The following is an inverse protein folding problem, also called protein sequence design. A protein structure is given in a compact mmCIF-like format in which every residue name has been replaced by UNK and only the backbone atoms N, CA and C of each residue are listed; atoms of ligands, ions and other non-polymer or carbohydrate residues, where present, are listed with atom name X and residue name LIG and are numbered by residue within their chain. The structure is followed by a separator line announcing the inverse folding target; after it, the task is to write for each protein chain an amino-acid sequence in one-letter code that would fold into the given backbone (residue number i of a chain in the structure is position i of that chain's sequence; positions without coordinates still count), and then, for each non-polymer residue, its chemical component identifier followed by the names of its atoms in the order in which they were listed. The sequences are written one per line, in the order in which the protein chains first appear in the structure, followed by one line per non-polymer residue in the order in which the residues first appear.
data_IF_349018009352
#
_entry.id   IF_349018009352
#
_cell.length_a   1.000
_cell.length_b   1.000
_cell.length_c   1.000
_cell.angle_alpha   90.00
_cell.angle_beta   90.00
_cell.angle_gamma   90.00
#
_symmetry.space_group_name_H-M   'P 1'
#
loop_
_entity.id
_entity.type
_entity.pdbx_description
1 polymer ?
#
# COMPACT_ATOMS: atom_id res chain seq x y z
N UNK A 1 12.60 3.80 26.18
CA UNK A 1 12.18 3.95 24.69
C UNK A 1 13.02 2.14 25.04
N UNK A 2 12.27 1.42 24.30
CA UNK A 2 12.35 0.22 23.96
C UNK A 2 12.95 -0.04 22.68
N UNK A 3 14.55 -0.39 22.71
CA UNK A 3 15.49 -0.19 21.51
C UNK A 3 14.89 -1.50 20.47
N UNK A 4 14.43 -0.71 19.31
CA UNK A 4 14.45 -1.62 18.14
C UNK A 4 15.02 -2.95 17.89
N UNK A 5 14.41 -4.08 17.85
CA UNK A 5 15.75 -5.46 18.11
C UNK A 5 15.82 -5.46 16.84
N UNK A 6 16.98 -5.90 16.11
CA UNK A 6 18.19 -5.69 14.95
C UNK A 6 17.52 -7.04 13.99
N UNK A 7 16.02 -7.53 14.05
CA UNK A 7 15.18 -8.23 13.57
C UNK A 7 13.94 -7.69 13.60
N UNK A 8 13.23 -6.15 13.52
CA UNK A 8 12.36 -5.90 12.96
C UNK A 8 12.03 -5.44 11.30
N UNK A 9 10.67 -5.63 10.62
CA UNK A 9 10.55 -5.77 9.57
C UNK A 9 10.20 -4.14 9.81
N UNK A 10 10.41 -2.87 8.75
CA UNK A 10 10.77 -1.79 8.81
C UNK A 10 10.59 -1.55 6.96
N UNK A 11 9.85 -0.35 6.46
CA UNK A 11 9.44 -0.03 5.92
C UNK A 11 10.54 1.43 5.12
N UNK A 12 11.55 1.88 5.67
CA UNK A 12 12.68 2.15 5.05
C UNK A 12 13.46 1.07 4.25
N UNK A 13 13.91 -0.15 5.42
CA UNK A 13 15.23 -1.43 4.58
C UNK A 13 14.09 -1.72 3.18
N UNK A 14 12.84 -1.58 2.89
CA UNK A 14 12.35 -1.72 1.64
C UNK A 14 13.00 -0.27 0.76
N UNK A 15 12.39 0.67 1.52
CA UNK A 15 12.84 1.70 0.55
C UNK A 15 14.72 1.59 0.15
N UNK A 16 15.45 1.24 1.13
CA UNK A 16 16.82 0.88 0.64
C UNK A 16 17.00 -0.12 -0.73
N UNK A 17 15.89 -0.94 -0.84
CA UNK A 17 16.31 -1.42 -1.69
C UNK A 17 15.93 -1.21 -2.59
N UNK A 18 14.77 -0.37 -2.54
CA UNK A 18 14.27 0.39 -3.82
C UNK A 18 14.86 1.11 -4.89
N UNK A 19 16.00 1.91 -3.55
CA UNK A 19 17.35 2.42 -4.66
C UNK A 19 18.27 1.86 -5.34
N UNK A 20 18.39 0.95 -4.69
CA UNK A 20 19.29 0.01 -5.30
C UNK A 20 19.33 -0.68 -6.17
N UNK A 21 17.90 -0.86 -6.45
CA UNK A 21 17.05 -2.08 -7.47
C UNK A 21 16.01 -1.29 -8.40
N UNK A 22 16.31 0.22 -8.78
CA UNK A 22 15.18 1.11 -9.32
C UNK A 22 14.21 0.52 -10.44
N UNK A 23 15.15 -0.75 -10.81
CA UNK A 23 14.12 -0.87 -12.18
C UNK A 23 12.96 -1.90 -11.79
N UNK A 24 12.98 -2.85 -10.44
CA UNK A 24 12.95 -3.94 -9.65
C UNK A 24 10.93 -3.24 -9.19
N UNK A 25 10.08 -3.66 -9.45
CA UNK A 25 8.48 -3.19 -9.25
C UNK A 25 8.55 -3.84 -8.00
N UNK A 26 8.18 -3.27 -6.33
CA UNK A 26 7.99 -3.95 -5.32
C UNK A 26 7.05 -3.56 -4.90
N UNK A 27 6.08 -4.40 -4.28
CA UNK A 27 4.49 -4.29 -3.58
C UNK A 27 4.61 -4.31 -1.95
N UNK A 28 4.42 -3.14 -1.20
CA UNK A 28 4.50 -3.54 -0.02
C UNK A 28 3.59 -3.89 0.36
N UNK A 29 3.19 -4.51 1.12
CA UNK A 29 2.13 -5.45 1.98
C UNK A 29 2.03 -4.65 2.69
N UNK A 30 0.30 -4.62 2.65
CA UNK A 30 -0.47 -3.81 4.03
C UNK A 30 -0.34 -2.68 4.45
N UNK A 31 0.41 -2.02 3.56
CA UNK A 31 0.96 -0.69 3.82
C UNK A 31 2.06 -0.42 4.84
N UNK A 32 2.94 -1.54 4.89
CA UNK A 32 3.60 -1.87 5.88
C UNK A 32 3.31 -2.19 7.69
N UNK A 33 1.50 -2.10 7.54
CA UNK A 33 0.90 -2.66 8.73
C UNK A 33 1.34 -1.69 9.72
N UNK A 34 1.88 -2.00 10.83
CA UNK A 34 1.81 -0.98 12.19
C UNK A 34 2.73 0.64 12.13
N UNK A 35 3.59 0.26 10.90
CA UNK A 35 3.95 1.85 10.47
C UNK A 35 3.55 1.93 9.19
N UNK A 36 2.00 2.17 8.87
CA UNK A 36 1.56 2.27 7.45
C UNK A 36 1.64 3.78 7.05
N UNK A 37 2.11 5.06 8.25
CA UNK A 37 2.44 6.30 7.74
C UNK A 37 3.50 5.99 6.96
N UNK A 38 4.80 5.51 7.60
CA UNK A 38 5.82 5.14 7.45
C UNK A 38 5.83 4.66 5.88
N UNK A 39 5.61 4.09 5.97
CA UNK A 39 5.28 2.86 4.77
C UNK A 39 4.52 3.61 3.09
N UNK A 40 3.82 4.93 3.50
CA UNK A 40 2.94 5.30 2.78
C UNK A 40 4.38 7.14 2.56
N UNK A 41 4.83 7.26 3.03
CA UNK A 41 5.82 8.34 2.64
C UNK A 41 7.23 7.60 2.33
N UNK A 42 7.90 6.63 2.93
CA UNK A 42 8.59 5.01 1.50
C UNK A 42 8.01 5.56 0.13
N UNK A 43 7.09 4.86 0.18
CA UNK A 43 6.19 4.80 -1.08
C UNK A 43 6.06 6.19 -1.96
N UNK A 44 5.62 7.45 -1.49
CA UNK A 44 5.97 8.41 -1.65
C UNK A 44 7.41 8.90 -2.47
N UNK A 45 8.23 8.24 -2.05
CA UNK A 45 9.90 9.38 -2.09
C UNK A 45 10.47 8.05 -3.23
N UNK A 46 9.77 6.84 -3.29
CA UNK A 46 10.20 5.88 -4.26
C UNK A 46 9.22 5.74 -5.23
N UNK A 47 9.92 5.92 -6.78
CA UNK A 47 8.82 5.23 -8.00
C UNK A 47 8.45 4.48 -8.09
N UNK A 48 9.53 3.21 -7.52
CA UNK A 48 9.15 1.65 -7.79
C UNK A 48 8.67 1.14 -6.55
N UNK A 49 8.23 1.64 -5.52
CA UNK A 49 7.15 1.05 -4.73
C UNK A 49 5.56 1.52 -4.73
N UNK A 50 5.22 -0.18 -4.46
CA UNK A 50 3.59 0.55 -4.97
C UNK A 50 3.02 -0.28 -3.19
N UNK A 51 1.76 0.30 -2.88
CA UNK A 51 1.19 0.04 -1.56
C UNK A 51 0.02 -1.16 -1.81
N UNK A 52 -0.20 -2.68 -1.03
CA UNK A 52 -1.35 -3.43 -0.86
C UNK A 52 -2.43 -2.94 0.14
N UNK A 53 -3.07 -3.29 -0.35
CA UNK A 53 -3.94 -3.01 0.77
C UNK A 53 -4.55 -3.85 1.79
N UNK A 54 -4.58 -5.29 1.14
CA UNK A 54 -4.97 -6.19 2.09
C UNK A 54 -4.45 -6.11 3.53
N UNK A 55 -5.25 -6.27 4.72
CA UNK A 55 -4.72 -6.34 6.09
C UNK A 55 -4.18 -4.89 6.38
N UNK A 56 -4.29 -4.06 5.62
CA UNK A 56 -3.94 -2.54 6.31
C UNK A 56 -5.18 -2.74 7.85
N UNK A 57 -4.91 -1.42 8.48
CA UNK A 57 -5.79 -0.84 9.10
C UNK A 57 -7.46 -0.45 8.58
N UNK A 58 -8.45 -0.98 9.16
CA UNK A 58 -9.42 -1.03 8.45
C UNK A 58 -10.13 0.59 8.55
N UNK A 59 -9.63 2.04 8.88
CA UNK A 59 -10.21 3.16 8.63
C UNK A 59 -9.84 3.82 7.42
N UNK A 60 -10.86 4.37 6.82
CA UNK A 60 -10.91 5.02 5.77
C UNK A 60 -10.41 5.84 5.60
N UNK A 61 -9.48 6.36 6.74
CA UNK A 61 -8.08 7.85 6.74
C UNK A 61 -7.08 6.91 6.52
N UNK A 62 -7.08 5.53 6.51
CA UNK A 62 -5.84 5.20 5.79
C UNK A 62 -5.50 5.12 4.25
N UNK A 63 -6.68 4.57 4.01
CA UNK A 63 -6.56 4.91 2.09
C UNK A 63 -6.74 6.04 1.72
N UNK A 64 -7.25 7.12 2.34
CA UNK A 64 -7.35 8.40 2.23
C UNK A 64 -5.89 9.28 2.48
N UNK A 65 -6.01 9.72 3.22
CA UNK A 65 -4.25 9.72 3.85
C UNK A 65 -3.12 9.17 2.61
N UNK A 66 -3.06 7.92 2.00
CA UNK A 66 -2.08 7.23 1.50
C UNK A 66 -2.91 7.80 0.03
N UNK A 67 -3.77 8.37 -0.61
CA UNK A 67 -4.33 8.63 -2.17
C UNK A 67 -3.57 10.36 -1.99
N UNK A 68 -4.08 11.20 -0.72
CA UNK A 68 -3.51 12.74 -0.77
C UNK A 68 -1.81 12.50 -0.52
N UNK A 69 -1.50 11.59 0.11
CA UNK A 69 0.30 12.05 0.38
C UNK A 69 0.83 11.49 -0.99
N UNK A 70 0.78 10.16 -1.42
CA UNK A 70 1.61 9.14 -2.78
C UNK A 70 0.91 9.23 -4.13
N UNK A 71 -0.53 9.29 -4.07
CA UNK A 71 -1.09 9.55 -5.13
C UNK A 71 -1.88 8.41 -5.33
N UNK A 72 -3.20 7.82 -5.54
CA UNK A 72 -3.82 6.53 -6.27
C UNK A 72 -3.06 5.38 -6.69
N UNK A 73 -1.91 6.33 -7.98
CA UNK A 73 -1.40 5.11 -8.99
C UNK A 73 -0.39 3.86 -8.36
N UNK A 74 0.18 4.23 -6.91
CA UNK A 74 0.68 3.63 -5.94
C UNK A 74 0.07 2.64 -5.09
N UNK A 75 -0.92 2.69 -4.82
CA UNK A 75 -2.03 1.95 -4.41
C UNK A 75 -2.73 0.28 -4.81
N UNK A 76 -2.46 -0.60 -4.89
CA UNK A 76 -3.15 -1.75 -5.61
C UNK A 76 -4.48 -2.45 -4.59
N UNK A 77 -5.01 -2.65 -4.67
CA UNK A 77 -6.07 -4.25 -3.84
C UNK A 77 -5.71 -5.35 -3.89
N UNK A 78 -5.71 -5.54 -2.47
CA UNK A 78 -5.44 -7.05 -2.25
C UNK A 78 -6.54 -7.61 -1.08
N UNK A 79 -7.42 -8.63 -1.11
CA UNK A 79 -8.25 -9.07 -0.44
C UNK A 79 -7.70 -10.10 0.53
N UNK A 80 -6.65 -10.76 0.71
CA UNK A 80 -5.86 -11.30 1.85
C UNK A 80 -6.14 -13.03 2.03
N UNK A 81 -7.49 -13.23 1.00
CA UNK A 81 -7.94 -14.27 1.18
C UNK A 81 -6.87 -15.37 0.80
N UNK A 82 -6.89 -16.64 1.94
CA UNK A 82 -8.25 -17.05 2.96
C UNK A 82 -8.36 -16.30 4.26
N UNK A 83 -7.27 -15.84 4.59
CA UNK A 83 -6.95 -15.38 6.21
C UNK A 83 -8.08 -13.97 6.41
N UNK A 84 -8.37 -12.99 5.22
CA UNK A 84 -9.19 -12.25 5.10
C UNK A 84 -10.50 -12.13 4.93
N UNK A 85 -11.78 -11.59 5.21
CA UNK A 85 -12.45 -11.59 4.16
C UNK A 85 -12.49 -10.23 3.01
N UNK A 86 -12.97 -10.88 2.46
CA UNK A 86 -13.17 -10.61 1.41
C UNK A 86 -14.16 -9.05 0.89
N UNK A 87 -15.34 -9.52 1.57
CA UNK A 87 -16.17 -8.46 1.11
C UNK A 87 -15.74 -6.97 2.17
N UNK A 88 -15.29 -7.39 3.59
CA UNK A 88 -14.69 -6.56 4.69
C UNK A 88 -13.43 -5.60 3.49
N UNK A 89 -12.25 -6.42 2.84
CA UNK A 89 -11.21 -5.79 2.44
C UNK A 89 -12.07 -4.79 1.05
N UNK A 90 -13.00 -5.26 0.51
CA UNK A 90 -13.66 -4.96 -0.26
C UNK A 90 -14.09 -3.39 0.19
N UNK A 91 -14.70 -3.26 1.17
CA UNK A 91 -15.63 -2.47 1.57
C UNK A 91 -14.47 -1.15 2.05
N UNK A 92 -13.64 -1.18 2.28
CA UNK A 92 -12.61 -0.67 3.04
C UNK A 92 -12.15 0.25 1.39
N UNK A 93 -12.26 0.53 0.33
CA UNK A 93 -12.35 0.97 -0.89
C UNK A 93 -13.30 1.59 -1.24
N UNK A 94 -14.40 1.26 -1.52
CA UNK A 94 -15.78 1.51 -1.49
C UNK A 94 -15.96 2.53 -0.69
N UNK A 95 -16.13 2.25 0.05
CA UNK A 95 -16.41 3.51 1.88
C UNK A 95 -15.15 4.57 1.72
N UNK A 96 -14.13 4.66 1.33
CA UNK A 96 -13.20 5.37 1.72
C UNK A 96 -13.77 7.03 0.81
N UNK A 97 -13.30 7.87 1.16
CA UNK A 97 -13.96 9.57 0.96
C UNK A 97 -12.78 9.87 -0.19
N UNK A 98 -12.62 8.86 -1.27
CA UNK A 98 -11.70 9.46 -2.55
C UNK A 98 -12.62 9.22 -3.43
N UNK A 99 -12.37 9.80 -4.86
CA UNK A 99 -12.65 9.88 -6.69
C UNK A 99 -13.02 8.49 -6.71
N UNK A 100 -14.34 8.46 -7.46
CA UNK A 100 -14.82 7.16 -8.18
C UNK A 100 -13.48 6.50 -8.70
N UNK A 101 -12.72 7.41 -9.63
CA UNK A 101 -11.68 7.36 -10.37
C UNK A 101 -10.43 6.28 -9.73
N UNK A 102 -10.29 6.91 -8.65
CA UNK A 102 -8.75 6.97 -7.61
C UNK A 102 -9.51 5.05 -6.84
N UNK A 103 -10.68 4.93 -6.46
CA UNK A 103 -11.39 3.47 -6.33
C UNK A 103 -11.00 2.77 -7.55
N UNK A 104 -11.60 3.03 -8.74
CA UNK A 104 -11.62 2.18 -9.90
C UNK A 104 -10.12 1.85 -10.55
N UNK A 105 -8.85 2.63 -10.24
CA UNK A 105 -7.79 2.78 -10.48
C UNK A 105 -7.21 1.61 -8.91
N UNK A 106 -7.08 1.60 -7.85
CA UNK A 106 -7.01 0.70 -6.57
C UNK A 106 -7.65 -0.30 -6.59
N UNK A 107 -8.62 -0.57 -6.94
CA UNK A 107 -9.57 -1.99 -7.37
C UNK A 107 -8.66 -3.04 -8.16
N UNK A 108 -8.57 -2.25 -9.68
CA UNK A 108 -8.06 -3.02 -10.74
C UNK A 108 -6.64 -2.55 -11.66
N UNK A 109 -7.09 -0.93 -11.94
CA UNK A 109 -6.24 -0.62 -13.24
C UNK A 109 -4.74 -0.61 -13.04
N UNK A 110 -4.42 -0.10 -11.69
CA UNK A 110 -3.14 -0.07 -11.06
C UNK A 110 -2.51 -1.10 -11.04
N UNK A 111 -2.96 -2.66 -10.87
CA UNK A 111 -2.21 -3.89 -10.91
C UNK A 111 -2.42 -4.63 -12.27
N UNK A 112 -3.60 -4.00 -12.87
CA UNK A 112 -2.96 -4.42 -14.33
C UNK A 112 -2.31 -3.62 -15.21
N UNK A 113 -1.54 -2.77 -14.87
CA UNK A 113 -0.85 -1.90 -15.46
C UNK A 113 0.85 -2.26 -15.17
N UNK A 114 0.44 -2.60 -13.71
CA UNK A 114 1.91 -2.58 -13.37
C UNK A 114 2.13 -4.84 -14.03
N UNK A 115 1.07 -5.48 -14.46
CA UNK A 115 1.03 -6.45 -14.68
C UNK A 115 1.59 -6.17 -16.45
N UNK A 116 1.32 -5.67 -16.57
CA UNK A 116 0.56 -5.70 -18.45
C UNK A 116 -0.67 -6.12 -18.83
N UNK A 117 -1.44 -6.96 -17.75
CA UNK A 117 -2.83 -7.64 -18.24
C UNK A 117 -3.71 -6.77 -19.10
#
# INVERSE_FOLDING_TARGET
MKKRLNNTSSSRLIGNLAKRFPDAKMIMAHFGFEDWLEGIFVAKENKNIYLDTAGSPTEWLVIKTAVQECGDDKIVWGSGSPALNIAAELAKITDAQISEEAKEKILYKNISKLLKL
#
